data_IF_774871336823
#
_entry.id   IF_774871336823
#
_cell.length_a   1.000
_cell.length_b   1.000
_cell.length_c   1.000
_cell.angle_alpha   90.00
_cell.angle_beta   90.00
_cell.angle_gamma   90.00
#
_symmetry.space_group_name_H-M   'P 1'
#
loop_
_entity.id
_entity.type
_entity.pdbx_description
1 polymer ?
#
# COMPACT_ATOMS: atom_id res chain seq x y z
N UNK A 1 7.16 2.37 -10.67
CA UNK A 1 7.10 1.94 -9.01
C UNK A 1 8.59 2.49 -7.98
N UNK A 2 9.41 3.36 -8.23
CA UNK A 2 10.34 3.25 -7.32
C UNK A 2 10.68 4.42 -6.86
N UNK A 3 10.25 4.70 -5.72
CA UNK A 3 10.81 6.13 -4.81
C UNK A 3 12.20 5.83 -4.41
N UNK A 4 13.19 5.08 -5.15
CA UNK A 4 14.90 5.40 -4.71
C UNK A 4 15.00 5.05 -3.35
N UNK A 5 13.86 4.04 -2.79
CA UNK A 5 14.74 2.81 -1.70
C UNK A 5 14.06 1.61 -1.74
N UNK A 6 15.08 0.57 -1.87
CA UNK A 6 15.16 -0.82 -2.23
C UNK A 6 14.44 -1.25 -1.65
N UNK A 7 14.12 -1.04 -0.14
CA UNK A 7 13.15 -1.99 0.64
C UNK A 7 11.72 -1.40 0.08
N UNK A 8 11.54 -0.09 -0.02
CA UNK A 8 9.90 0.05 -0.62
C UNK A 8 9.72 0.01 -1.80
N UNK A 9 10.68 -0.28 -2.68
CA UNK A 9 10.73 -1.14 -4.26
C UNK A 9 10.54 -2.13 -4.09
N UNK A 10 11.02 -3.14 -3.32
CA UNK A 10 10.43 -4.28 -3.23
C UNK A 10 9.07 -4.49 -2.41
N UNK A 11 8.05 -3.86 -1.45
CA UNK A 11 7.49 -3.72 -0.95
C UNK A 11 5.74 -3.48 -1.96
N UNK A 12 6.54 -2.45 -3.16
CA UNK A 12 5.46 -2.19 -3.76
C UNK A 12 5.23 -2.98 -4.77
N UNK A 13 6.57 -3.89 -5.59
CA UNK A 13 6.27 -5.32 -6.24
C UNK A 13 5.51 -5.86 -5.86
N UNK A 14 5.85 -6.49 -4.11
CA UNK A 14 5.20 -7.47 -3.86
C UNK A 14 3.34 -6.94 -3.59
N UNK A 15 3.12 -5.67 -3.19
CA UNK A 15 1.64 -5.21 -3.00
C UNK A 15 1.33 -5.90 -4.91
N UNK A 16 1.96 -5.40 -5.37
CA UNK A 16 1.46 -5.37 -7.16
C UNK A 16 1.06 -6.87 -7.26
N UNK A 17 2.14 -8.07 -6.74
CA UNK A 17 1.85 -9.11 -6.40
C UNK A 17 0.64 -9.59 -6.18
N UNK A 18 0.15 -8.92 -4.86
CA UNK A 18 -1.42 -9.75 -4.60
C UNK A 18 -2.21 -8.97 -5.04
N UNK A 19 -2.33 -7.94 -6.16
CA UNK A 19 -3.05 -7.75 -6.92
C UNK A 19 -2.98 -8.36 -7.97
N UNK A 20 -2.36 -9.13 -8.85
CA UNK A 20 -2.02 -9.84 -9.63
C UNK A 20 -2.67 -11.64 -9.27
N UNK A 21 -2.62 -12.15 -7.86
CA UNK A 21 -3.32 -13.11 -7.29
C UNK A 21 -4.33 -13.35 -7.09
N UNK A 22 -5.16 -12.01 -6.82
CA UNK A 22 -6.20 -11.33 -6.59
C UNK A 22 -6.93 -11.44 -8.05
N UNK A 23 -6.75 -10.81 -8.82
CA UNK A 23 -7.10 -11.13 -10.72
C UNK A 23 -7.15 -12.56 -10.88
N UNK A 24 -6.32 -13.25 -10.58
CA UNK A 24 -6.17 -15.18 -10.92
C UNK A 24 -7.22 -15.93 -10.39
N UNK A 25 -7.30 -15.29 -9.20
CA UNK A 25 -8.72 -15.67 -8.11
C UNK A 25 -9.76 -15.46 -8.38
N UNK A 26 -10.20 -13.97 -9.01
CA UNK A 26 -11.88 -13.73 -9.29
C UNK A 26 -11.99 -14.18 -10.79
N UNK A 27 -11.08 -14.45 -11.57
CA UNK A 27 -11.40 -15.53 -12.97
C UNK A 27 -11.19 -16.77 -13.00
N UNK A 28 -11.09 -17.21 -11.59
CA UNK A 28 -11.30 -18.95 -11.75
C UNK A 28 -10.15 -19.68 -12.37
N UNK A 29 -9.36 -18.54 -12.74
CA UNK A 29 -8.16 -19.19 -13.10
C UNK A 29 -7.21 -20.01 -11.77
N UNK A 30 -7.28 -19.74 -10.92
CA UNK A 30 -6.83 -20.48 -9.71
C UNK A 30 -7.61 -21.44 -8.98
N UNK A 31 -7.79 -22.90 -8.95
CA UNK A 31 -8.26 -23.59 -8.21
C UNK A 31 -8.03 -23.59 -6.31
N UNK A 32 -7.68 -22.91 -6.14
CA UNK A 32 -7.25 -23.03 -4.25
C UNK A 32 -7.02 -21.48 -3.88
N UNK A 33 -7.04 -20.41 -4.47
CA UNK A 33 -6.48 -19.31 -4.24
C UNK A 33 -8.33 -18.87 -3.56
N UNK A 34 -8.65 -18.38 -2.19
CA UNK A 34 -9.34 -17.69 -1.36
C UNK A 34 -8.73 -16.72 -1.63
N UNK A 35 -9.54 -15.65 -2.04
CA UNK A 35 -10.26 -14.17 -1.84
C UNK A 35 -10.58 -13.64 -0.81
N UNK A 36 -10.86 -14.01 0.65
CA UNK A 36 -10.65 -13.75 1.68
C UNK A 36 -9.24 -13.95 2.41
N UNK A 37 -8.11 -14.98 1.97
CA UNK A 37 -6.96 -15.17 2.31
C UNK A 37 -6.18 -14.47 1.72
N UNK A 38 -6.68 -13.88 0.26
CA UNK A 38 -5.24 -12.50 -0.46
C UNK A 38 -5.87 -11.33 0.24
N UNK A 39 -6.80 -11.26 0.86
CA UNK A 39 -7.57 -10.14 1.45
C UNK A 39 -6.97 -9.85 2.85
N UNK A 40 -6.38 -10.69 3.40
CA UNK A 40 -6.22 -11.08 4.71
C UNK A 40 -4.80 -10.32 4.52
N UNK A 41 -3.95 -11.05 3.89
CA UNK A 41 -2.54 -10.99 3.73
C UNK A 41 -2.44 -9.39 3.18
N UNK A 42 -3.35 -9.14 2.01
CA UNK A 42 -3.00 -7.62 1.65
C UNK A 42 -3.17 -6.63 2.62
N UNK A 43 -4.12 -6.78 3.77
CA UNK A 43 -4.11 -6.21 4.86
C UNK A 43 -3.13 -5.83 5.45
N UNK A 44 -2.53 -7.28 6.15
CA UNK A 44 -1.22 -7.24 7.10
C UNK A 44 -0.22 -6.74 6.21
N UNK A 45 -0.27 -6.79 4.70
CA UNK A 45 1.34 -6.27 4.30
C UNK A 45 1.08 -4.66 4.58
N UNK A 46 -0.02 -4.29 4.12
CA UNK A 46 -0.20 -2.93 3.81
C UNK A 46 -0.28 -1.89 5.07
N UNK A 47 -0.58 -2.59 6.34
CA UNK A 47 -0.47 -2.21 7.73
C UNK A 47 1.34 -2.07 7.72
N UNK A 48 1.94 -2.95 7.49
CA UNK A 48 3.55 -3.26 7.94
C UNK A 48 3.93 -1.98 6.98
N UNK A 49 3.29 -1.64 5.40
CA UNK A 49 4.11 -0.67 4.61
C UNK A 49 4.04 0.01 4.84
N UNK A 50 2.85 0.71 5.33
CA UNK A 50 2.25 2.34 5.58
C UNK A 50 3.30 2.80 6.96
N UNK A 51 2.95 1.89 7.77
CA UNK A 51 4.37 2.30 9.05
C UNK A 51 5.55 2.76 8.38
N UNK A 52 5.91 2.01 7.57
CA UNK A 52 7.41 2.20 7.09
C UNK A 52 7.58 3.38 6.34
N UNK A 53 6.64 3.43 5.54
CA UNK A 53 6.62 4.61 4.44
C UNK A 53 5.80 5.54 5.67
N UNK A 54 5.21 6.23 6.63
CA UNK A 54 5.20 7.12 7.46
C UNK A 54 6.15 7.71 8.57
N UNK A 55 6.97 6.39 8.77
CA UNK A 55 7.96 6.69 9.29
C UNK A 55 9.30 7.14 8.78
N UNK A 56 9.14 7.38 7.45
CA UNK A 56 10.33 7.87 6.47
C UNK A 56 9.84 9.33 5.97
N UNK A 57 8.62 9.11 6.08
CA UNK A 57 8.21 10.62 5.75
C UNK A 57 8.33 11.53 7.01
N UNK A 58 8.16 10.73 8.23
CA UNK A 58 8.01 11.76 9.17
C UNK A 58 9.94 12.05 9.32
N UNK A 59 10.75 11.49 8.79
CA UNK A 59 11.99 11.23 9.42
C UNK A 59 12.68 12.85 8.15
N UNK A 60 11.90 12.23 6.63
CA UNK A 60 12.72 13.09 5.92
C UNK A 60 11.94 14.93 6.02
N UNK A 61 11.29 14.33 7.08
CA UNK A 61 10.02 16.03 7.29
C UNK A 61 9.07 16.40 6.00
N UNK A 62 8.52 15.39 5.34
CA UNK A 62 7.70 15.32 4.08
C UNK A 62 6.26 16.18 4.64
N UNK A 63 6.00 17.33 3.93
CA UNK A 63 4.96 18.18 4.56
C UNK A 63 3.37 17.48 4.01
N UNK A 64 3.66 16.38 2.95
CA UNK A 64 2.16 15.89 3.08
C UNK A 64 2.30 14.80 3.84
N UNK A 65 2.58 14.69 4.87
CA UNK A 65 2.60 13.03 5.83
C UNK A 65 1.12 13.26 6.04
N UNK A 66 0.47 14.25 6.83
CA UNK A 66 -0.92 13.66 7.12
C UNK A 66 -1.82 13.80 6.17
N UNK A 67 -1.71 14.15 5.12
CA UNK A 67 -2.94 13.82 3.94
C UNK A 67 -2.48 12.20 3.52
N UNK A 68 -1.31 11.96 3.56
CA UNK A 68 -1.14 10.53 2.48
C UNK A 68 -1.51 9.49 4.25
N UNK A 69 -1.00 9.55 5.32
CA UNK A 69 -1.92 9.34 6.32
C UNK A 69 -2.99 9.12 6.63
N UNK A 70 -4.13 10.26 5.91
CA UNK A 70 -5.58 10.05 5.86
C UNK A 70 -5.92 8.90 4.66
N UNK A 71 -4.95 9.05 3.21
CA UNK A 71 -5.19 7.82 2.43
C UNK A 71 -4.61 6.67 2.48
N UNK A 72 -4.18 6.45 3.45
CA UNK A 72 -3.32 4.75 4.11
C UNK A 72 -4.71 4.41 4.87
N UNK A 73 -5.03 5.42 5.84
CA UNK A 73 -6.15 4.95 6.72
C UNK A 73 -7.76 4.96 5.82
N UNK A 74 -7.88 5.43 5.36
CA UNK A 74 -8.80 5.39 3.89
C UNK A 74 -8.89 3.87 3.19
N UNK A 75 -7.99 3.73 2.77
CA UNK A 75 -7.71 2.13 2.10
C UNK A 75 -7.81 1.30 3.34
N UNK A 76 -7.18 0.84 4.08
CA UNK A 76 -7.03 0.31 5.40
C UNK A 76 -8.48 -0.06 5.45
N UNK A 77 -9.51 0.79 6.09
CA UNK A 77 -10.91 0.84 6.74
C UNK A 77 -11.86 0.38 5.36
N UNK A 78 -11.73 0.28 4.22
CA UNK A 78 -12.40 0.21 3.05
C UNK A 78 -11.59 -1.46 2.47
N UNK A 79 -10.85 -1.93 3.16
CA UNK A 79 -10.07 -3.30 2.60
C UNK A 79 -11.02 -3.79 3.57
N UNK A 80 -10.43 -3.82 4.77
CA UNK A 80 -11.66 -4.29 6.44
C UNK A 80 -12.80 -4.73 5.95
N UNK A 81 -13.49 -3.71 5.55
CA UNK A 81 -15.41 -3.42 5.29
C UNK A 81 -15.26 -4.33 4.20
N UNK A 82 -14.29 -5.02 2.99
CA UNK A 82 -14.45 -5.40 2.14
C UNK A 82 -14.29 -7.33 2.67
N UNK A 83 -13.23 -7.29 3.53
CA UNK A 83 -13.06 -8.38 4.15
C UNK A 83 -14.08 -8.82 5.16
N UNK A 84 -15.00 -8.00 5.81
CA UNK A 84 -15.87 -8.84 6.70
C UNK A 84 -16.77 -8.99 5.92
N UNK A 85 -17.20 -7.84 4.85
CA UNK A 85 -18.38 -8.74 4.25
C UNK A 85 -17.98 -9.65 3.21
N UNK A 86 -16.81 -10.32 2.80
CA UNK A 86 -16.66 -11.25 2.39
C UNK A 86 -16.50 -12.57 3.64
N UNK A 87 -16.04 -12.42 4.45
CA UNK A 87 -16.53 -13.47 5.86
C UNK A 87 -17.89 -14.04 5.60
N UNK A 88 -18.46 -12.40 5.91
CA UNK A 88 -20.10 -12.94 6.13
C UNK A 88 -21.11 -13.64 5.25
N UNK A 89 -20.81 -13.60 4.05
CA UNK A 89 -20.97 -13.57 2.98
C UNK A 89 -20.31 -13.83 1.72
N UNK A 90 -19.45 -14.81 1.25
CA UNK A 90 -18.68 -14.74 0.28
C UNK A 90 -19.37 -14.08 -1.58
N UNK A 91 -20.91 -14.69 -1.14
CA UNK A 91 -21.64 -14.10 -2.69
C UNK A 91 -21.68 -12.71 -2.65
N UNK A 92 -21.79 -11.80 -1.41
CA UNK A 92 -22.59 -10.52 -0.90
C UNK A 92 -21.51 -9.66 -2.18
N UNK A 93 -19.78 -10.26 -2.32
CA UNK A 93 -19.23 -9.43 -3.34
C UNK A 93 -19.39 -9.59 -4.60
N UNK A 94 -19.14 -8.94 -5.65
CA UNK A 94 -18.57 -8.79 -6.73
C UNK A 94 -17.13 -8.50 -6.75
N UNK A 95 -16.12 -9.92 -7.19
CA UNK A 95 -15.00 -9.77 -6.77
C UNK A 95 -14.39 -8.88 -7.53
N UNK A 96 -15.03 -8.90 -9.34
CA UNK A 96 -13.76 -8.41 -10.22
C UNK A 96 -14.28 -6.68 -9.53
N UNK A 97 -15.55 -5.90 -8.94
CA UNK A 97 -15.40 -4.66 -8.41
C UNK A 97 -14.36 -4.41 -7.12
N UNK A 98 -14.20 -5.85 -6.58
CA UNK A 98 -12.97 -5.73 -5.30
C UNK A 98 -11.64 -5.57 -6.04
N UNK A 99 -11.48 -6.61 -6.83
CA UNK A 99 -10.26 -6.23 -7.84
C UNK A 99 -10.10 -4.86 -8.57
N UNK A 100 -11.38 -4.19 -9.41
CA UNK A 100 -10.75 -3.57 -9.77
C UNK A 100 -10.34 -1.99 -8.70
N UNK A 101 -11.58 -2.08 -7.94
CA UNK A 101 -11.10 -0.87 -6.53
C UNK A 101 -9.32 -0.85 -5.96
N UNK A 102 -9.20 -1.96 -5.72
CA UNK A 102 -7.88 -2.48 -5.38
C UNK A 102 -6.73 -2.18 -6.24
N UNK A 103 -6.68 -3.03 -7.34
CA UNK A 103 -5.57 -2.51 -8.62
C UNK A 103 -5.88 -0.73 -8.58
N UNK A 104 -7.07 0.03 -8.89
CA UNK A 104 -7.11 1.16 -9.41
C UNK A 104 -6.47 2.00 -7.78
N UNK A 105 -6.89 2.14 -6.85
CA UNK A 105 -6.07 2.39 -5.71
C UNK A 105 -4.35 2.41 -5.46
N UNK A 106 -3.95 0.94 -5.52
CA UNK A 106 -2.58 0.87 -5.34
C UNK A 106 -2.08 1.28 -6.56
N UNK A 107 -2.22 1.52 -7.48
CA UNK A 107 -1.78 1.98 -8.86
C UNK A 107 -1.87 3.35 -8.63
N UNK A 108 -2.44 4.16 -8.34
CA UNK A 108 -2.54 5.68 -8.15
C UNK A 108 -1.64 5.93 -7.18
N UNK A 109 -1.72 5.06 -5.77
CA UNK A 109 -0.99 5.90 -4.58
C UNK A 109 0.43 6.00 -4.99
N UNK A 110 0.82 4.32 -5.72
CA UNK A 110 2.41 3.96 -5.78
C UNK A 110 2.80 5.00 -6.97
N UNK A 111 2.22 5.73 -7.62
CA UNK A 111 2.60 6.18 -8.65
C UNK A 111 2.18 7.59 -8.50
N UNK A 112 1.51 8.34 -7.89
CA UNK A 112 0.94 9.83 -7.60
C UNK A 112 1.26 9.67 -6.19
N UNK A 113 0.98 9.48 -5.16
CA UNK A 113 1.49 10.22 -3.67
C UNK A 113 2.58 9.42 -3.39
N UNK A 114 3.04 8.60 -3.51
CA UNK A 114 4.59 7.59 -2.97
C UNK A 114 5.50 8.83 -3.89
N UNK A 115 5.42 8.89 -4.98
CA UNK A 115 6.35 9.68 -5.89
C UNK A 115 6.41 11.01 -5.27
N UNK A 116 5.66 11.89 -4.25
CA UNK A 116 5.88 12.92 -3.98
C UNK A 116 6.48 13.27 -2.80
N UNK A 117 7.29 11.96 -1.98
CA UNK A 117 7.95 12.40 -0.94
C UNK A 117 9.35 11.62 -1.50
N UNK A 118 9.45 11.16 -2.81
CA UNK A 118 10.77 10.49 -3.41
C UNK A 118 11.92 11.54 -3.18
N UNK A 119 11.63 12.85 -3.59
CA UNK A 119 12.56 14.16 -3.85
C UNK A 119 12.75 14.23 -2.31
N UNK A 120 12.43 14.10 -1.21
CA UNK A 120 12.68 14.29 0.24
C UNK A 120 13.50 12.83 1.06
N UNK A 121 13.88 11.92 0.11
CA UNK A 121 14.14 10.80 0.80
C UNK A 121 15.88 10.67 -0.14
N UNK A 122 16.26 11.31 -1.07
CA UNK A 122 17.56 11.35 -1.54
C UNK A 122 17.88 12.46 -1.37
N UNK A 123 17.28 13.61 -0.49
CA UNK A 123 17.66 14.87 0.38
C UNK A 123 18.59 13.68 1.32
N UNK A 124 19.87 13.69 1.49
CA UNK A 124 20.59 13.85 2.92
C UNK A 124 20.37 14.69 3.67
N UNK A 125 20.35 14.32 4.89
CA UNK A 125 20.28 15.72 6.05
C UNK A 125 21.64 16.25 5.75
N UNK A 126 21.51 17.39 5.72
CA UNK A 126 22.55 18.58 5.56
C UNK A 126 23.23 18.05 6.97
N UNK A 127 24.89 18.04 6.88
CA UNK A 127 25.30 17.66 7.75
C UNK A 127 25.31 18.84 9.12
N UNK A 128 24.76 18.61 9.74
CA UNK A 128 24.75 19.35 11.18
C UNK A 128 26.07 20.03 10.90
N UNK A 129 26.33 20.95 10.92
CA UNK A 129 27.65 21.52 11.38
C UNK A 129 28.25 21.14 13.05
N UNK A 130 29.46 20.55 13.15
CA UNK A 130 29.81 20.62 14.36
C UNK A 130 29.64 22.11 15.07
N UNK A 131 29.46 21.99 16.10
CA UNK A 131 28.80 23.53 16.73
C UNK A 131 30.62 23.75 17.37
N UNK A 132 30.98 24.92 16.87
CA UNK A 132 32.04 25.35 17.21
C UNK A 132 31.62 26.05 18.45
N UNK A 133 32.19 25.77 19.87
CA UNK A 133 32.55 26.15 21.10
C UNK A 133 32.93 25.50 22.26
#
# INVERSE_FOLDING_TARGET
MSVGVEALDADHRKLMGFVNDLHAAVRGRAATADVGRILDDLISYTEYHFEVEERLQKLSRYPGLDDHRKAHEALKAKVYALRDKFKADERALDNMKVFDFLSDWLVRHILGDDMKYKPFLERKPAASKPAAG
#
